data_IF_569917549419
#
_entry.id   IF_569917549419
#
_cell.length_a   1.000
_cell.length_b   1.000
_cell.length_c   1.000
_cell.angle_alpha   90.00
_cell.angle_beta   90.00
_cell.angle_gamma   90.00
#
_symmetry.space_group_name_H-M   'P 1'
#
loop_
_entity.id
_entity.type
_entity.pdbx_description
1 polymer ?
#
# COMPACT_ATOMS: atom_id res chain seq x y z
N UNK A 1 4.33 -3.94 -12.75
CA UNK A 1 5.53 -4.43 -12.54
C UNK A 1 5.86 -3.25 -13.14
N UNK A 2 6.30 -2.99 -14.03
CA UNK A 2 7.14 -2.41 -15.48
C UNK A 2 7.04 -0.93 -14.52
N UNK A 3 5.99 -0.45 -14.75
CA UNK A 3 5.80 1.36 -13.67
C UNK A 3 6.14 1.40 -12.56
N UNK A 4 6.16 0.27 -11.68
CA UNK A 4 6.36 0.36 -10.25
C UNK A 4 8.09 0.43 -10.56
N UNK A 5 8.41 -0.50 -10.98
CA UNK A 5 9.83 -0.69 -11.27
C UNK A 5 10.85 0.40 -12.18
N UNK A 6 10.08 1.55 -12.60
CA UNK A 6 10.95 2.93 -13.01
C UNK A 6 10.36 3.60 -12.47
N UNK A 7 10.02 3.16 -10.94
CA UNK A 7 9.86 4.19 -9.79
C UNK A 7 10.79 4.28 -8.87
N UNK A 8 11.75 5.17 -8.07
CA UNK A 8 12.32 5.04 -7.79
C UNK A 8 11.57 4.91 -6.17
N UNK A 9 12.35 4.11 -4.88
CA UNK A 9 11.57 3.65 -3.82
C UNK A 9 10.19 3.43 -4.32
N UNK A 10 9.72 3.18 -4.85
CA UNK A 10 8.41 2.41 -5.10
C UNK A 10 8.07 1.34 -4.65
N UNK A 11 7.48 0.79 -3.77
CA UNK A 11 6.75 -0.59 -2.91
C UNK A 11 5.68 -1.44 -3.31
N UNK A 12 5.26 -0.37 -4.17
CA UNK A 12 3.65 -0.74 -4.03
C UNK A 12 2.96 0.19 -5.28
N UNK A 13 1.52 -0.47 -5.85
CA UNK A 13 1.11 0.21 -6.93
C UNK A 13 -0.08 -0.28 -6.88
N UNK A 14 -1.41 0.71 -6.86
CA UNK A 14 -3.14 0.34 -6.87
C UNK A 14 -3.02 0.83 -8.80
N UNK A 15 -3.94 -0.41 -9.32
CA UNK A 15 -4.24 0.45 -10.75
C UNK A 15 -4.76 1.27 -11.00
N UNK A 16 -5.61 2.30 -10.00
CA UNK A 16 -6.33 3.43 -10.44
C UNK A 16 -5.18 4.40 -10.87
N UNK A 17 -3.88 4.46 -9.64
CA UNK A 17 -2.90 5.50 -9.51
C UNK A 17 -2.41 5.99 -11.44
N UNK A 18 -2.82 4.19 -12.47
CA UNK A 18 -1.92 4.56 -13.33
C UNK A 18 -3.39 4.42 -14.41
N UNK A 19 -4.69 4.66 -14.01
CA UNK A 19 -5.87 5.27 -14.88
C UNK A 19 -6.68 3.87 -14.84
N UNK A 20 -6.39 2.90 -14.70
CA UNK A 20 -7.23 1.34 -14.75
C UNK A 20 -8.02 1.22 -13.95
N UNK A 21 -9.44 1.51 -13.89
CA UNK A 21 -10.46 1.29 -13.09
C UNK A 21 -10.43 -0.65 -12.82
N UNK A 22 -9.64 -1.13 -12.42
CA UNK A 22 -9.89 -2.47 -11.99
C UNK A 22 -9.36 -3.03 -10.50
N UNK A 23 -9.46 -3.20 -9.86
CA UNK A 23 -9.37 -3.76 -8.50
C UNK A 23 -8.07 -4.79 -8.30
N UNK A 24 -6.72 -4.19 -8.58
CA UNK A 24 -5.63 -4.55 -8.99
C UNK A 24 -4.88 -3.93 -7.92
N UNK A 25 -3.83 -4.69 -7.55
CA UNK A 25 -2.24 -4.26 -6.63
C UNK A 25 -1.32 -5.29 -6.80
N UNK A 26 0.00 -4.27 -7.10
CA UNK A 26 1.21 -5.30 -6.76
C UNK A 26 2.17 -4.56 -6.15
N UNK A 27 2.92 -5.55 -5.70
CA UNK A 27 3.41 -5.02 -4.31
C UNK A 27 5.28 -5.30 -4.77
N UNK A 28 6.32 -4.92 -4.55
CA UNK A 28 7.58 -5.25 -4.49
C UNK A 28 8.35 -4.61 -3.57
N UNK A 29 8.09 -5.22 -2.31
CA UNK A 29 9.10 -4.69 -1.41
C UNK A 29 9.07 -5.82 0.18
N UNK A 30 10.38 -5.48 0.58
CA UNK A 30 10.62 -6.19 2.39
C UNK A 30 11.09 -7.85 1.39
N UNK A 31 11.54 -8.05 0.34
CA UNK A 31 10.98 -9.55 -0.32
C UNK A 31 9.81 -10.19 -0.35
N UNK A 32 8.52 -9.43 -0.66
CA UNK A 32 7.54 -9.76 -1.11
C UNK A 32 6.94 -9.83 -2.13
N UNK A 33 6.65 -10.09 -3.17
CA UNK A 33 6.47 -10.09 -4.11
C UNK A 33 4.82 -10.39 -4.75
N UNK A 34 4.15 -9.51 -4.78
CA UNK A 34 2.91 -10.04 -4.94
C UNK A 34 1.98 -9.43 -5.77
N UNK A 35 1.21 -10.12 -6.36
CA UNK A 35 -0.24 -9.71 -7.37
C UNK A 35 -1.41 -10.02 -7.19
N UNK A 36 -2.39 -8.99 -6.44
CA UNK A 36 -3.34 -9.24 -5.67
C UNK A 36 -4.58 -8.70 -6.58
N UNK A 37 -5.41 -9.59 -7.33
CA UNK A 37 -6.69 -9.37 -7.61
C UNK A 37 -8.11 -9.67 -7.39
N UNK A 38 -8.95 -8.44 -6.48
CA UNK A 38 -9.67 -8.65 -6.31
C UNK A 38 -9.38 -8.30 -4.74
N UNK A 39 -8.16 -7.51 -4.33
CA UNK A 39 -7.83 -7.79 -2.90
C UNK A 39 -8.95 -7.10 -1.68
N UNK A 40 -9.39 -7.64 -0.43
CA UNK A 40 -10.00 -7.17 0.95
C UNK A 40 -9.28 -7.75 2.23
N UNK A 41 -9.42 -6.56 3.08
CA UNK A 41 -9.21 -6.71 4.12
C UNK A 41 -9.86 -7.63 4.72
N UNK A 42 -9.52 -8.99 5.72
CA UNK A 42 -10.97 -9.96 6.20
C UNK A 42 -10.59 -9.81 7.95
N UNK A 43 -8.95 -9.18 8.03
CA UNK A 43 -9.15 -8.96 9.82
C UNK A 43 -7.74 -8.09 10.02
N UNK A 44 -7.74 -7.60 10.66
CA UNK A 44 -6.36 -6.78 11.42
C UNK A 44 -6.63 -6.65 13.03
N UNK A 45 -5.22 -6.50 13.75
CA UNK A 45 -5.28 -6.55 14.88
C UNK A 45 -3.92 -5.29 15.05
N UNK A 46 -4.26 -4.72 16.60
CA UNK A 46 -2.88 -3.53 17.06
C UNK A 46 -3.24 -2.53 16.25
N UNK A 47 -2.24 -1.29 16.62
CA UNK A 47 -2.60 -0.39 16.16
C UNK A 47 -0.81 0.31 16.16
N UNK A 48 -0.44 1.00 14.89
CA UNK A 48 1.23 1.58 15.02
C UNK A 48 1.02 3.43 14.51
N UNK A 49 1.96 3.90 14.95
CA UNK A 49 2.39 4.91 14.34
C UNK A 49 2.82 4.80 12.84
N UNK A 50 2.53 5.34 11.41
CA UNK A 50 3.14 5.01 10.04
C UNK A 50 3.46 6.43 9.63
N UNK A 51 4.48 6.58 8.90
CA UNK A 51 4.68 7.68 7.89
C UNK A 51 4.73 7.09 6.60
N UNK A 52 3.96 7.52 5.61
CA UNK A 52 3.58 7.22 4.68
C UNK A 52 4.01 8.55 3.70
N UNK A 53 4.03 7.77 2.16
CA UNK A 53 4.30 8.50 1.12
C UNK A 53 3.73 7.89 0.04
N UNK A 54 3.37 8.67 -1.27
CA UNK A 54 2.55 8.06 -2.18
C UNK A 54 2.63 8.11 -3.45
N UNK A 55 2.98 7.59 -4.18
CA UNK A 55 3.69 8.19 -6.19
C UNK A 55 2.80 9.00 -6.55
N UNK A 56 1.39 8.89 -6.33
CA UNK A 56 0.16 10.16 -6.35
C UNK A 56 0.24 11.24 -6.23
N UNK A 57 1.04 11.28 -5.22
CA UNK A 57 1.32 13.02 -4.17
C UNK A 57 2.55 13.08 -3.69
N UNK A 58 3.14 13.01 -5.14
CA UNK A 58 4.97 13.54 -4.82
C UNK A 58 4.59 14.54 -3.98
N UNK A 59 6.14 14.91 -2.46
CA UNK A 59 6.58 15.54 -2.00
C UNK A 59 5.57 15.90 -0.54
N UNK A 60 4.21 15.07 -0.68
CA UNK A 60 3.49 14.88 0.67
C UNK A 60 3.72 13.39 1.31
N UNK A 61 4.15 14.29 2.83
CA UNK A 61 4.22 12.87 3.53
C UNK A 61 3.50 13.25 4.83
N UNK A 62 3.30 12.29 5.45
CA UNK A 62 2.00 12.46 6.68
C UNK A 62 2.31 11.02 7.55
N UNK A 63 2.20 11.22 8.64
CA UNK A 63 2.20 10.32 9.74
C UNK A 63 0.65 10.06 9.92
N UNK A 64 0.38 8.50 10.20
CA UNK A 64 -1.09 8.08 10.01
C UNK A 64 -1.19 6.89 11.24
N UNK A 65 -2.39 6.54 10.92
CA UNK A 65 -2.57 5.31 12.21
C UNK A 65 -3.05 3.75 11.78
N UNK A 66 -2.12 3.15 11.50
CA UNK A 66 -2.38 1.74 10.90
C UNK A 66 -2.81 0.74 11.96
N UNK A 67 -3.37 -0.47 11.56
CA UNK A 67 -3.29 -1.71 12.23
C UNK A 67 -1.98 -2.43 12.08
N UNK A 68 -1.26 -2.81 12.79
CA UNK A 68 0.02 -3.55 13.40
C UNK A 68 -0.24 -4.81 12.61
N UNK A 69 -1.20 -5.37 12.35
CA UNK A 69 -1.30 -6.43 11.73
C UNK A 69 -2.69 -6.38 10.80
N UNK A 70 -2.68 -7.21 9.45
CA UNK A 70 -3.54 -7.16 8.76
C UNK A 70 -3.41 -8.48 7.60
N UNK A 71 -4.64 -9.33 7.60
CA UNK A 71 -5.02 -10.32 6.66
C UNK A 71 -5.87 -9.88 5.60
N UNK A 72 -5.55 -9.98 4.26
CA UNK A 72 -5.94 -9.78 3.08
C UNK A 72 -6.40 -11.28 2.35
N UNK A 73 -7.68 -11.29 1.79
CA UNK A 73 -8.52 -12.45 0.88
C UNK A 73 -7.58 -11.44 -0.59
N UNK A 74 -7.54 -12.12 -1.03
CA UNK A 74 -7.17 -11.89 -2.99
C UNK A 74 -7.29 -13.28 -3.62
N UNK A 75 -7.02 -12.83 -4.83
CA UNK A 75 -6.80 -13.80 -6.15
C UNK A 75 -5.72 -13.83 -6.46
N UNK A 76 -4.62 -15.01 -6.73
CA UNK A 76 -3.59 -14.54 -7.14
C UNK A 76 -3.64 -14.32 -8.71
N UNK A 77 -2.34 -14.38 -9.66
CA UNK A 77 -2.64 -14.01 -11.03
C UNK A 77 -2.78 -14.83 -11.79
N UNK A 78 -3.00 -16.12 -11.51
CA UNK A 78 -3.61 -17.66 -11.83
C UNK A 78 -5.26 -17.42 -11.02
N UNK A 79 -5.42 -17.20 -10.86
CA UNK A 79 -7.13 -16.89 -10.31
C UNK A 79 -7.49 -17.75 -8.95
N UNK A 80 -6.60 -17.63 -8.47
CA UNK A 80 -6.48 -19.17 -7.34
C UNK A 80 -6.76 -18.04 -5.90
N UNK A 81 -7.82 -18.45 -5.14
CA UNK A 81 -7.78 -17.80 -3.36
C UNK A 81 -6.80 -17.68 -2.43
N UNK A 82 -6.31 -16.57 -2.04
CA UNK A 82 -4.92 -16.78 -1.06
C UNK A 82 -5.26 -15.57 -0.02
N UNK A 83 -4.90 -16.05 0.31
CA UNK A 83 -5.02 -15.45 2.53
C UNK A 83 -3.54 -14.99 2.62
N UNK A 84 -3.34 -13.79 2.95
CA UNK A 84 -1.86 -13.13 3.10
C UNK A 84 -2.21 -12.58 4.14
N UNK A 85 -1.31 -12.35 5.43
CA UNK A 85 -0.80 -12.07 6.34
C UNK A 85 0.71 -10.99 6.57
N UNK A 86 0.18 -9.34 6.90
CA UNK A 86 1.63 -8.74 6.65
C UNK A 86 1.31 -7.92 8.41
N UNK A 87 2.62 -7.73 8.64
CA UNK A 87 3.04 -6.91 9.61
C UNK A 87 3.25 -5.90 9.49
N UNK A 88 3.13 -4.97 10.33
CA UNK A 88 4.24 -3.59 10.34
C UNK A 88 3.93 -2.72 8.89
N UNK A 89 5.57 -2.26 8.25
CA UNK A 89 5.04 -1.70 6.94
C UNK A 89 4.48 -2.86 5.82
N UNK A 90 4.49 -3.62 5.99
CA UNK A 90 3.59 -4.40 4.68
C UNK A 90 1.65 -4.36 5.39
N UNK A 91 1.51 -4.22 6.69
CA UNK A 91 0.30 -4.10 6.76
C UNK A 91 -0.68 -2.87 6.27
N UNK A 92 0.59 -1.63 6.54
CA UNK A 92 0.73 -0.38 6.49
C UNK A 92 0.06 -0.53 4.52
N UNK A 93 1.36 -1.32 3.82
CA UNK A 93 0.78 -1.63 2.99
C UNK A 93 -0.15 -1.38 2.04
N UNK A 94 -0.46 -2.98 2.52
CA UNK A 94 -1.98 -3.56 2.38
C UNK A 94 -3.06 -1.92 2.12
N UNK A 95 -3.17 -1.73 3.96
CA UNK A 95 -3.99 -0.82 3.90
C UNK A 95 -4.04 0.38 2.81
N UNK A 96 -2.89 0.61 2.68
CA UNK A 96 -2.57 2.05 1.66
C UNK A 96 -3.21 1.63 0.33
N UNK A 97 -2.96 0.60 -0.42
CA UNK A 97 -3.36 -0.02 -1.39
C UNK A 97 -4.54 -0.12 -1.99
N UNK A 98 -5.49 -0.67 -0.51
CA UNK A 98 -6.54 -1.29 -0.92
C UNK A 98 -7.52 0.09 -0.72
N UNK A 99 -7.35 1.30 -0.17
CA UNK A 99 -7.87 2.25 -0.09
C UNK A 99 -7.57 3.12 -1.15
N UNK A 100 -6.46 3.37 -2.15
CA UNK A 100 -6.76 3.14 -3.33
C UNK A 100 -7.63 3.25 -4.29
N UNK A 101 -7.98 1.88 -4.38
CA UNK A 101 -9.20 0.71 -4.86
C UNK A 101 -10.52 1.01 -4.44
N UNK A 102 -10.64 2.06 -3.25
CA UNK A 102 -12.05 2.36 -2.53
C UNK A 102 -12.15 3.52 -3.10
N UNK A 103 -11.28 4.61 -3.72
CA UNK A 103 -11.03 5.61 -4.05
C UNK A 103 -11.06 6.62 -2.73
N UNK A 104 -10.07 6.04 -1.91
CA UNK A 104 -9.74 6.58 -0.77
C UNK A 104 -8.07 7.20 -0.92
N UNK A 105 -7.98 8.44 -0.18
CA UNK A 105 -6.14 9.27 0.06
C UNK A 105 -5.56 8.99 1.58
N UNK A 106 -4.28 8.73 1.22
CA UNK A 106 -3.74 8.62 2.93
C UNK A 106 -3.78 10.00 3.34
N UNK A 107 -4.01 11.06 2.61
CA UNK A 107 -3.87 12.42 3.01
C UNK A 107 -5.00 12.65 4.40
N UNK A 108 -6.41 12.26 3.75
CA UNK A 108 -7.74 12.22 4.82
C UNK A 108 -7.27 11.17 5.83
N UNK A 109 -6.50 10.63 6.47
CA UNK A 109 -5.81 10.19 7.47
C UNK A 109 -4.82 10.44 8.32
N UNK A 110 -3.86 11.84 7.94
CA UNK A 110 -2.73 12.18 8.45
C UNK A 110 -3.21 12.67 9.54
N UNK A 111 -2.44 12.82 10.74
CA UNK A 111 -2.63 12.93 12.31
C UNK A 111 -1.78 14.22 12.35
N UNK A 112 -0.41 14.34 11.59
CA UNK A 112 0.32 15.14 11.46
C UNK A 112 1.52 14.91 10.23
N UNK A 113 2.05 16.40 9.93
CA UNK A 113 2.91 16.65 8.49
C UNK A 113 3.96 16.12 8.88
N UNK A 114 4.67 15.50 8.26
CA UNK A 114 5.79 15.28 8.32
C UNK A 114 7.04 16.04 7.03
N UNK A 115 8.05 17.00 7.39
CA UNK A 115 8.98 17.69 6.69
C UNK A 115 10.39 16.26 6.50
N UNK A 116 9.99 15.89 5.52
CA UNK A 116 11.02 14.44 4.91
C UNK A 116 12.34 15.38 4.44
N UNK A 117 13.63 15.54 4.79
CA UNK A 117 14.75 15.40 4.38
C UNK A 117 15.42 14.80 3.86
N UNK A 118 15.28 13.25 4.20
CA UNK A 118 15.75 11.83 4.39
C UNK A 118 15.61 11.21 3.05
N UNK A 119 16.26 10.73 2.35
CA UNK A 119 16.64 9.96 1.00
C UNK A 119 15.59 8.77 1.26
N UNK A 120 15.63 7.72 2.28
CA UNK A 120 14.93 6.42 2.58
C UNK A 120 13.66 6.45 2.70
N UNK A 121 12.61 7.83 2.11
CA UNK A 121 11.26 7.33 1.91
C UNK A 121 10.76 6.32 1.11
N UNK A 122 9.80 5.45 1.59
CA UNK A 122 9.12 4.11 0.59
C UNK A 122 8.01 4.94 0.17
N UNK A 123 7.42 4.67 -1.03
CA UNK A 123 6.15 5.34 -1.63
C UNK A 123 5.60 4.31 -2.35
N UNK A 124 4.36 4.46 -1.71
CA UNK A 124 2.77 3.70 -2.00
C UNK A 124 1.89 3.96 -3.41
#
# INVERSE_FOLDING_TARGET
MDTLHHTENGAALAANQVGILKRLIVIDYCNYYYKLINPKIVGSSGVQECIEGCLSFPNHFVKTIRPQKVTVQALNENGEEILISGEGEMAKCFCHEIEHLNGEIFLDKAIEEVDLNDTTTVFL
#
